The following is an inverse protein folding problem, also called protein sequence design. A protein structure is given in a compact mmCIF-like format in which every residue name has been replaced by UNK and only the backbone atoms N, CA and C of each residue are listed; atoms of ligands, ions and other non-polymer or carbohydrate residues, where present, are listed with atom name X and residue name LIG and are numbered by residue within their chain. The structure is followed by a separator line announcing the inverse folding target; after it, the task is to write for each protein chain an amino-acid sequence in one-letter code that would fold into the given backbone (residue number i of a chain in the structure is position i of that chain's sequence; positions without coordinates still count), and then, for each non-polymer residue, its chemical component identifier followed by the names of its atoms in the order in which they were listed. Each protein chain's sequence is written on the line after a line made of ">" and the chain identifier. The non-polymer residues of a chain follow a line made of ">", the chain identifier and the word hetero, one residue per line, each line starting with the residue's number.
data_IF_731356283339
#
_entry.id   IF_731356283339
#
_cell.length_a   1.000
_cell.length_b   1.000
_cell.length_c   1.000
_cell.angle_alpha   90.00
_cell.angle_beta   90.00
_cell.angle_gamma   90.00
#
_symmetry.space_group_name_H-M   'P 1'
#
loop_
_entity.id
_entity.type
_entity.pdbx_description
1 polymer ?
#
# COMPACT_ATOMS: atom_id res chain seq x y z
N UNK A 1 -12.28 -36.72 -5.24
CA UNK A 1 -10.71 -36.55 -4.99
C UNK A 1 -10.76 -35.07 -5.05
N UNK A 2 -9.84 -34.57 -4.18
CA UNK A 2 -9.69 -33.09 -3.52
C UNK A 2 -7.96 -33.32 -3.50
N UNK A 3 -7.65 -32.95 -4.91
CA UNK A 3 -6.32 -32.58 -4.98
C UNK A 3 -5.70 -30.93 -4.54
N UNK A 4 -6.63 -30.34 -4.11
CA UNK A 4 -6.09 -28.83 -4.41
C UNK A 4 -6.35 -28.38 -3.46
N UNK A 5 -5.72 -28.62 -1.89
CA UNK A 5 -5.42 -28.48 -0.79
C UNK A 5 -3.63 -28.73 -0.63
N UNK A 6 -3.05 -29.10 -1.07
CA UNK A 6 -1.99 -29.60 -0.78
C UNK A 6 -0.80 -28.77 -1.14
N UNK A 7 -0.61 -27.40 -1.55
CA UNK A 7 -0.25 -26.55 -2.10
C UNK A 7 -1.00 -24.75 -1.91
N UNK A 8 -1.70 -24.85 -0.37
CA UNK A 8 -2.60 -23.53 -0.45
C UNK A 8 -1.67 -22.58 0.21
N UNK A 9 -1.27 -21.52 0.21
CA UNK A 9 -0.68 -20.19 1.05
C UNK A 9 -1.92 -19.44 1.42
N UNK A 10 -1.55 -19.34 3.08
CA UNK A 10 -2.99 -17.90 3.24
C UNK A 10 -2.83 -16.96 3.42
N UNK A 11 -3.25 -15.97 2.61
CA UNK A 11 -2.95 -14.66 2.33
C UNK A 11 -3.85 -13.22 3.24
N UNK A 12 -3.63 -12.64 3.64
CA UNK A 12 -4.52 -11.67 4.01
C UNK A 12 -4.61 -10.88 3.18
N UNK A 13 -5.67 -10.36 2.99
CA UNK A 13 -5.99 -9.37 1.48
C UNK A 13 -7.08 -7.90 2.40
N UNK A 14 -6.48 -7.05 2.07
CA UNK A 14 -7.01 -5.99 2.88
C UNK A 14 -7.61 -4.35 1.18
N UNK A 15 -8.95 -5.02 1.06
CA UNK A 15 -9.45 -4.12 0.32
C UNK A 15 -10.46 -3.38 0.64
N UNK A 16 -10.74 -2.49 -0.19
CA UNK A 16 -11.63 -1.19 0.03
C UNK A 16 -13.50 -1.75 -0.22
N UNK A 17 -14.07 -1.66 0.41
CA UNK A 17 -15.43 -2.07 0.83
C UNK A 17 -16.51 -1.88 -0.31
N UNK A 18 -16.11 -1.08 -1.62
CA UNK A 18 -16.57 -0.97 -2.83
C UNK A 18 -15.70 -2.29 -3.71
N UNK A 19 -14.66 -2.67 -3.52
CA UNK A 19 -14.60 -3.54 -3.69
C UNK A 19 -14.79 -5.10 -3.85
N UNK A 20 -15.29 -5.24 -2.16
CA UNK A 20 -15.84 -6.35 -1.56
C UNK A 20 -16.97 -6.54 -2.62
N UNK A 21 -18.19 -5.64 -2.27
CA UNK A 21 -19.28 -5.09 -2.77
C UNK A 21 -19.39 -5.30 -4.34
N UNK A 22 -18.63 -5.20 -4.84
CA UNK A 22 -18.69 -5.58 -6.60
C UNK A 22 -18.66 -6.78 -6.76
N UNK A 23 -17.69 -7.45 -6.08
CA UNK A 23 -17.23 -8.63 -6.09
C UNK A 23 -18.26 -9.53 -5.46
N UNK A 24 -19.40 -9.33 -4.38
CA UNK A 24 -20.69 -10.19 -3.97
C UNK A 24 -21.72 -9.63 -4.99
N UNK A 25 -21.67 -8.56 -5.77
CA UNK A 25 -22.22 -8.80 -7.06
C UNK A 25 -22.07 -9.71 -8.04
N UNK A 26 -20.89 -9.75 -8.47
CA UNK A 26 -20.50 -11.08 -9.31
C UNK A 26 -20.83 -12.20 -9.08
N UNK A 27 -20.64 -12.87 -7.95
CA UNK A 27 -20.93 -14.03 -7.02
C UNK A 27 -22.41 -14.05 -7.06
N UNK A 28 -23.62 -12.97 -6.82
CA UNK A 28 -24.56 -13.40 -7.18
C UNK A 28 -25.11 -13.85 -8.38
N UNK A 29 -24.48 -12.93 -9.55
CA UNK A 29 -24.54 -13.25 -11.08
C UNK A 29 -23.97 -14.63 -11.39
N UNK A 30 -22.84 -15.04 -10.83
CA UNK A 30 -22.56 -16.32 -11.15
C UNK A 30 -23.72 -17.19 -10.42
N UNK A 31 -23.75 -17.08 -9.42
CA UNK A 31 -24.31 -18.04 -8.72
C UNK A 31 -26.19 -18.31 -9.37
N UNK A 32 -26.66 -17.30 -10.11
CA UNK A 32 -27.49 -17.32 -10.92
C UNK A 32 -27.38 -18.27 -11.86
N UNK A 33 -26.13 -18.01 -12.63
CA UNK A 33 -25.99 -18.13 -14.21
C UNK A 33 -25.44 -19.86 -14.06
N UNK A 34 -24.87 -20.06 -13.41
CA UNK A 34 -24.15 -21.54 -12.79
C UNK A 34 -24.96 -22.79 -12.27
N UNK A 35 -26.14 -21.85 -11.70
CA UNK A 35 -27.21 -22.92 -10.88
C UNK A 35 -26.34 -23.74 -9.64
N UNK A 36 -25.02 -22.80 -9.08
CA UNK A 36 -24.09 -23.33 -8.03
C UNK A 36 -23.79 -22.40 -7.35
N UNK A 37 -23.49 -22.85 -5.73
CA UNK A 37 -23.42 -21.99 -4.72
C UNK A 37 -22.29 -21.05 -5.10
N UNK A 38 -21.77 -19.67 -5.52
CA UNK A 38 -20.45 -19.29 -5.98
C UNK A 38 -20.18 -17.82 -4.48
N UNK A 39 -18.97 -18.67 -3.74
CA UNK A 39 -18.58 -17.66 -2.81
C UNK A 39 -17.93 -17.00 -2.88
N UNK A 40 -17.61 -15.52 -2.29
CA UNK A 40 -16.72 -14.95 -2.08
C UNK A 40 -15.32 -15.13 -2.94
N UNK A 41 -15.21 -16.01 -1.63
CA UNK A 41 -13.77 -16.79 -2.33
C UNK A 41 -13.27 -17.13 -3.62
N UNK A 42 -14.00 -18.20 -4.13
CA UNK A 42 -14.10 -18.34 -5.38
C UNK A 42 -14.18 -17.41 -6.38
N UNK A 43 -14.75 -16.12 -6.40
CA UNK A 43 -14.93 -15.13 -7.26
C UNK A 43 -13.24 -13.92 -6.75
N UNK A 44 -12.84 -14.26 -5.95
CA UNK A 44 -11.54 -13.08 -5.59
C UNK A 44 -10.48 -14.10 -6.05
N UNK A 45 -10.63 -15.34 -5.85
CA UNK A 45 -9.55 -16.64 -6.70
C UNK A 45 -9.43 -16.47 -7.93
N UNK A 46 -10.60 -16.55 -8.21
CA UNK A 46 -10.68 -16.27 -10.03
C UNK A 46 -10.55 -15.19 -10.28
N UNK A 47 -10.72 -13.53 -9.62
CA UNK A 47 -10.07 -12.58 -10.45
C UNK A 47 -8.53 -12.51 -10.46
N UNK A 48 -7.87 -12.74 -9.14
CA UNK A 48 -6.63 -12.84 -9.35
C UNK A 48 -5.87 -13.81 -9.92
N UNK A 49 -6.77 -15.07 -10.32
CA UNK A 49 -6.34 -16.27 -11.38
C UNK A 49 -6.35 -15.24 -12.36
N UNK A 50 -7.31 -15.20 -13.43
CA UNK A 50 -7.71 -13.75 -14.58
C UNK A 50 -6.42 -12.88 -14.49
N UNK A 51 -6.55 -12.40 -13.85
CA UNK A 51 -5.54 -11.14 -13.66
C UNK A 51 -4.22 -11.49 -13.62
N UNK A 52 -3.29 -12.20 -12.89
CA UNK A 52 -2.56 -12.47 -13.34
C UNK A 52 -1.89 -13.28 -15.03
N UNK A 53 -3.10 -14.09 -15.17
CA UNK A 53 -2.35 -14.46 -16.34
C UNK A 53 -2.38 -12.99 -17.60
N UNK A 54 -3.01 -12.01 -17.00
CA UNK A 54 -3.09 -10.70 -17.70
C UNK A 54 -1.58 -9.83 -17.46
N UNK A 55 -0.69 -10.75 -17.34
CA UNK A 55 0.62 -9.71 -16.37
C UNK A 55 1.56 -8.63 -17.66
N UNK A 56 0.93 -8.73 -18.66
CA UNK A 56 1.15 -8.11 -19.94
C UNK A 56 0.55 -6.67 -20.21
N UNK A 57 -1.06 -6.86 -19.34
CA UNK A 57 -1.63 -5.47 -19.53
C UNK A 57 -0.99 -4.01 -19.23
N UNK A 58 -0.84 -3.03 -20.08
CA UNK A 58 -0.31 -1.77 -19.84
C UNK A 58 -1.08 -1.18 -18.80
N UNK A 59 -2.58 -1.32 -18.23
CA UNK A 59 -3.20 -0.71 -17.28
C UNK A 59 -3.24 -1.06 -15.78
N UNK A 60 -2.08 -2.42 -15.86
CA UNK A 60 -1.94 -3.02 -14.58
C UNK A 60 -0.54 -2.46 -13.91
N UNK A 61 0.11 -2.00 -14.87
CA UNK A 61 1.42 -1.40 -14.52
C UNK A 61 1.33 -0.10 -14.00
N UNK A 62 0.23 0.71 -14.69
CA UNK A 62 -0.47 1.81 -13.99
C UNK A 62 -0.99 2.07 -12.62
N UNK A 63 -1.61 0.93 -12.65
CA UNK A 63 -2.47 0.71 -11.22
C UNK A 63 -1.38 -0.07 -10.35
N UNK A 64 -0.63 -0.74 -10.34
CA UNK A 64 0.87 -0.93 -9.29
C UNK A 64 1.29 0.48 -9.45
N UNK A 65 1.79 1.28 -9.97
CA UNK A 65 3.01 2.24 -10.02
C UNK A 65 1.81 3.06 -8.93
N UNK A 66 0.79 3.50 -9.26
CA UNK A 66 -0.23 4.22 -8.56
C UNK A 66 -0.45 3.90 -6.81
N UNK A 67 -0.92 2.30 -6.84
CA UNK A 67 -0.88 2.65 -5.56
C UNK A 67 0.49 2.35 -4.59
N UNK A 68 1.56 1.84 -5.23
CA UNK A 68 2.97 2.08 -4.99
C UNK A 68 3.07 3.53 -4.50
N UNK A 69 3.16 4.84 -5.40
CA UNK A 69 3.27 5.98 -5.04
C UNK A 69 2.04 6.56 -3.86
N UNK A 70 1.07 6.05 -3.52
CA UNK A 70 -0.05 6.26 -2.56
C UNK A 70 0.50 5.45 -1.44
N UNK A 71 1.37 4.45 -0.97
CA UNK A 71 2.11 3.72 0.22
C UNK A 71 2.80 4.98 0.22
N UNK A 72 4.07 5.07 -0.67
CA UNK A 72 4.91 6.19 0.02
C UNK A 72 4.56 7.47 0.30
N UNK A 73 3.65 8.08 -0.02
CA UNK A 73 2.96 9.81 -0.14
C UNK A 73 2.75 9.00 1.38
N UNK A 74 1.66 7.99 2.31
CA UNK A 74 1.44 7.73 3.32
C UNK A 74 2.79 8.23 4.38
N UNK A 75 3.58 6.83 3.73
CA UNK A 75 4.81 6.85 4.73
C UNK A 75 5.65 8.25 4.91
N UNK A 76 5.77 8.87 3.84
CA UNK A 76 6.57 10.30 3.98
C UNK A 76 5.21 11.15 5.25
N UNK A 77 4.61 11.24 4.40
CA UNK A 77 3.55 11.80 5.63
C UNK A 77 3.32 11.66 7.18
N UNK A 78 3.36 10.21 7.23
CA UNK A 78 3.59 9.64 9.00
C UNK A 78 5.30 10.48 9.08
N UNK A 79 6.20 10.60 8.27
CA UNK A 79 7.71 11.11 8.94
C UNK A 79 7.10 12.63 9.35
N UNK A 80 6.54 13.02 8.31
CA UNK A 80 6.16 14.24 8.71
C UNK A 80 5.52 14.58 9.80
N UNK A 81 4.94 14.06 10.58
CA UNK A 81 4.01 14.42 11.67
C UNK A 81 4.81 14.08 12.90
N UNK A 82 6.04 12.74 12.52
CA UNK A 82 6.84 12.34 13.75
C UNK A 82 8.11 13.14 14.19
N UNK A 83 8.39 13.84 12.96
CA UNK A 83 9.33 14.76 12.83
C UNK A 83 9.35 16.09 13.87
N UNK A 84 8.39 16.35 14.81
CA UNK A 84 8.40 17.30 15.90
C UNK A 84 9.61 17.26 16.95
N UNK A 85 10.68 16.68 16.19
CA UNK A 85 12.41 17.04 17.71
C UNK A 85 12.99 18.67 16.97
N UNK A 86 13.18 19.02 17.95
CA UNK A 86 14.09 20.75 17.38
C UNK A 86 15.02 20.24 16.43
N UNK A 87 15.50 21.74 15.91
CA UNK A 87 16.57 21.34 14.70
C UNK A 87 18.07 21.27 15.82
N UNK A 88 18.89 20.66 15.50
CA UNK A 88 20.06 20.84 15.79
C UNK A 88 20.84 22.24 15.95
N UNK A 89 21.00 22.72 17.26
CA UNK A 89 21.14 24.29 17.93
C UNK A 89 22.24 24.65 16.67
N UNK A 90 22.19 25.63 15.86
CA UNK A 90 22.86 26.27 14.70
C UNK A 90 24.17 26.66 15.64
N UNK A 91 25.39 26.61 14.25
CA UNK A 91 26.28 27.01 15.25
C UNK A 91 26.63 28.25 14.23
N UNK A 92 26.38 29.14 15.60
CA UNK A 92 26.37 30.66 15.66
C UNK A 92 28.29 30.98 16.42
N UNK A 93 28.94 31.10 15.09
CA UNK A 93 30.50 32.21 15.28
C UNK A 93 29.90 33.74 15.14
N UNK A 94 30.14 33.87 16.68
CA UNK A 94 30.00 35.17 17.04
C UNK A 94 30.64 35.72 18.30
N UNK A 95 31.61 35.23 18.74
CA UNK A 95 32.45 36.27 19.96
C UNK A 95 33.45 37.07 19.14
N UNK A 96 33.85 37.44 18.26
CA UNK A 96 34.63 38.46 17.31
C UNK A 96 34.15 39.71 18.62
N UNK A 97 35.20 39.61 19.77
CA UNK A 97 35.79 40.78 20.23
C UNK A 97 37.27 41.53 20.30
N UNK A 98 37.81 42.17 19.49
CA UNK A 98 38.78 43.04 19.18
C UNK A 98 38.72 43.69 20.56
N UNK A 99 39.90 44.07 20.75
CA UNK A 99 41.57 45.30 21.31
C UNK A 99 41.11 45.25 22.80
N UNK A 100 42.37 45.11 23.08
CA UNK A 100 42.84 46.44 23.58
C UNK A 100 43.20 46.78 24.97
N UNK A 101 44.37 47.17 25.87
CA UNK A 101 44.44 47.77 26.82
C UNK A 101 45.27 46.46 28.34
N UNK A 102 45.86 46.95 29.01
CA UNK A 102 47.29 47.38 29.22
C UNK A 102 48.15 47.43 30.77
N UNK A 103 49.09 47.20 30.74
CA UNK A 103 49.41 47.35 32.58
C UNK A 103 49.32 45.76 33.06
N UNK A 104 50.42 45.54 33.59
CA UNK A 104 51.92 45.81 34.24
C UNK A 104 52.85 44.71 34.70
#
# INVERSE_FOLDING_TARGET
>A
MSMMLENKTRLLLVLSQDVLDQARVIAGKATTALKLPVSLQIVLRALIWVGLKRESHPALLVNIESQARAVRQQRSGARRVGGGGPPPSGNLQELSGKRATSKR
#
